data_IF_479774501798
#
_entry.id   IF_479774501798
#
_cell.length_a   1.000
_cell.length_b   1.000
_cell.length_c   1.000
_cell.angle_alpha   90.00
_cell.angle_beta   90.00
_cell.angle_gamma   90.00
#
_symmetry.space_group_name_H-M   'P 1'
#
loop_
_entity.id
_entity.type
_entity.pdbx_description
1 polymer ?
#
# COMPACT_ATOMS: atom_id res chain seq x y z
N UNK A 1 11.94 1.83 -8.04
CA UNK A 1 12.44 2.42 -6.57
C UNK A 1 11.62 2.14 -5.52
N UNK A 2 12.21 1.50 -4.19
CA UNK A 2 11.67 1.20 -3.13
C UNK A 2 12.07 2.79 -2.50
N UNK A 3 11.06 3.29 -1.26
CA UNK A 3 11.33 4.04 -0.48
C UNK A 3 12.25 3.85 0.34
N UNK A 4 13.45 5.02 0.62
CA UNK A 4 14.24 5.02 1.74
C UNK A 4 14.72 6.32 1.76
N UNK A 5 15.10 6.64 3.21
CA UNK A 5 15.67 8.21 3.40
C UNK A 5 17.09 7.82 4.24
N UNK A 6 17.85 8.85 4.14
CA UNK A 6 19.04 8.58 5.31
C UNK A 6 18.67 10.20 6.13
N UNK A 7 18.59 9.18 7.80
CA UNK A 7 18.07 10.45 8.55
C UNK A 7 19.30 10.36 9.74
N UNK A 8 20.34 11.49 9.91
CA UNK A 8 21.52 11.84 10.99
C UNK A 8 22.76 10.81 9.96
N UNK A 9 22.91 10.43 9.65
CA UNK A 9 23.54 9.11 8.85
C UNK A 9 23.14 7.87 8.88
N UNK A 10 21.90 7.69 9.34
CA UNK A 10 21.44 6.19 9.16
C UNK A 10 20.19 6.40 8.41
N UNK A 11 20.65 4.86 7.43
CA UNK A 11 19.75 5.17 6.11
C UNK A 11 18.94 3.93 6.48
N UNK A 12 17.60 4.18 6.12
CA UNK A 12 15.87 3.34 6.93
C UNK A 12 15.55 3.19 5.45
N UNK A 13 14.82 2.10 4.80
CA UNK A 13 14.17 1.75 3.38
C UNK A 13 12.96 0.70 3.60
N UNK A 14 12.57 0.71 5.00
CA UNK A 14 11.03 0.25 5.44
C UNK A 14 9.79 1.57 5.27
N UNK A 15 9.16 1.53 4.43
CA UNK A 15 8.37 2.58 4.66
C UNK A 15 7.61 2.92 5.90
N UNK A 16 7.26 1.55 6.46
CA UNK A 16 6.51 1.86 7.92
C UNK A 16 7.90 2.42 9.02
N UNK A 17 8.82 2.37 8.76
CA UNK A 17 9.79 2.35 9.75
C UNK A 17 10.22 3.77 9.69
N UNK A 18 10.08 4.22 8.35
CA UNK A 18 10.32 5.78 7.76
C UNK A 18 9.64 6.34 8.30
N UNK A 19 8.17 6.30 8.38
CA UNK A 19 7.50 7.16 8.82
C UNK A 19 7.36 7.42 10.68
N UNK A 20 7.98 6.29 11.14
CA UNK A 20 7.76 6.27 12.52
C UNK A 20 8.83 7.28 12.70
N UNK A 21 10.13 6.84 12.36
CA UNK A 21 11.52 7.59 12.70
C UNK A 21 11.00 9.05 12.20
N UNK A 22 10.25 9.49 11.34
CA UNK A 22 9.71 10.91 10.54
C UNK A 22 9.24 11.23 12.03
N UNK A 23 8.19 10.78 12.32
CA UNK A 23 7.15 11.53 13.18
C UNK A 23 8.01 11.69 14.49
N UNK A 24 8.84 10.55 14.97
CA UNK A 24 9.69 10.97 16.18
C UNK A 24 10.93 11.99 16.13
N UNK A 25 10.95 12.20 15.08
CA UNK A 25 12.12 12.96 14.90
C UNK A 25 11.53 14.50 14.70
N UNK A 26 10.57 14.43 14.34
CA UNK A 26 9.81 15.76 13.83
C UNK A 26 9.03 16.23 14.80
N UNK A 27 8.05 15.21 15.91
CA UNK A 27 7.48 15.38 16.90
C UNK A 27 6.31 15.65 16.21
N UNK A 28 5.46 15.19 15.21
CA UNK A 28 3.94 15.06 14.91
C UNK A 28 3.43 14.11 15.74
N UNK A 29 2.25 15.08 16.00
CA UNK A 29 1.15 14.29 16.80
C UNK A 29 0.26 14.38 15.61
N UNK A 30 -0.63 13.46 15.51
CA UNK A 30 -1.62 12.72 15.13
C UNK A 30 -3.29 13.57 15.86
N UNK A 31 -2.99 14.01 16.94
CA UNK A 31 -4.48 14.20 17.92
C UNK A 31 -5.40 13.25 17.94
N UNK A 32 -5.34 11.91 17.57
CA UNK A 32 -6.08 11.25 17.71
C UNK A 32 -6.17 10.18 19.28
N UNK A 33 -7.52 10.45 19.56
CA UNK A 33 -7.34 9.46 21.10
C UNK A 33 -8.66 8.94 20.93
N UNK A 34 -9.12 8.35 21.65
CA UNK A 34 -9.91 6.46 22.27
C UNK A 34 -10.29 5.81 20.89
N UNK A 35 -11.75 6.38 20.59
CA UNK A 35 -12.26 5.79 19.35
C UNK A 35 -11.64 5.87 17.99
N UNK A 36 -11.12 7.12 17.99
CA UNK A 36 -10.74 7.95 16.66
C UNK A 36 -9.03 7.41 16.64
N UNK A 37 -8.75 6.78 17.40
CA UNK A 37 -7.15 6.37 17.27
C UNK A 37 -7.21 4.83 16.73
N UNK A 38 -8.35 4.04 17.49
CA UNK A 38 -8.67 2.79 17.44
C UNK A 38 -9.24 2.06 15.92
N UNK A 39 -9.83 3.33 15.27
CA UNK A 39 -10.67 3.43 13.95
C UNK A 39 -9.41 3.48 12.91
N UNK A 40 -8.99 4.41 13.04
CA UNK A 40 -7.49 4.83 12.47
C UNK A 40 -6.26 3.63 12.20
N UNK A 41 -6.06 2.76 13.19
CA UNK A 41 -5.57 1.61 13.33
C UNK A 41 -6.26 0.36 12.47
N UNK A 42 -7.85 0.61 12.81
CA UNK A 42 -7.82 -0.80 11.98
C UNK A 42 -7.92 -0.34 10.34
N UNK A 43 -8.24 0.70 9.73
CA UNK A 43 -8.19 1.62 8.97
C UNK A 43 -6.93 1.35 8.20
N UNK A 44 -6.05 1.80 8.45
CA UNK A 44 -4.68 1.43 8.10
C UNK A 44 -4.11 0.14 7.71
N UNK A 45 -4.68 -0.68 8.67
CA UNK A 45 -4.25 -1.88 8.62
C UNK A 45 -5.30 -2.66 7.15
N UNK A 46 -6.39 -2.21 7.41
CA UNK A 46 -7.15 -2.83 6.25
C UNK A 46 -6.69 -2.06 4.53
N UNK A 47 -6.41 -1.15 4.75
CA UNK A 47 -6.21 -0.23 3.73
C UNK A 47 -4.70 -1.03 3.42
N UNK A 48 -3.70 -1.03 4.41
CA UNK A 48 -2.18 -1.88 3.79
C UNK A 48 -2.39 -2.93 3.31
N UNK A 49 -3.02 -4.15 3.86
CA UNK A 49 -3.12 -5.39 3.94
C UNK A 49 -3.98 -6.18 2.75
N UNK A 50 -5.71 -5.52 2.61
CA UNK A 50 -6.37 -5.50 1.96
C UNK A 50 -6.77 -5.07 0.59
N UNK A 51 -6.89 -4.14 0.92
CA UNK A 51 -7.53 -3.01 -0.21
C UNK A 51 -6.03 -2.90 -1.39
N UNK A 52 -4.99 -2.82 -0.60
CA UNK A 52 -3.45 -3.19 -1.17
C UNK A 52 -3.11 -4.29 -2.16
N UNK A 53 -3.45 -5.35 -1.76
CA UNK A 53 -3.06 -6.84 -1.74
C UNK A 53 -4.02 -6.87 -3.18
N UNK A 54 -5.79 -6.99 -2.69
CA UNK A 54 -6.82 -6.62 -4.15
C UNK A 54 -6.36 -5.99 -5.38
N UNK A 55 -6.06 -4.90 -4.80
CA UNK A 55 -5.46 -3.56 -6.09
C UNK A 55 -3.80 -4.60 -6.79
N UNK A 56 -3.26 -4.94 -6.51
CA UNK A 56 -1.85 -5.68 -7.12
C UNK A 56 -2.73 -6.50 -8.17
N UNK A 57 -3.17 -7.30 -7.62
CA UNK A 57 -4.03 -8.25 -8.84
C UNK A 57 -4.39 -7.27 -10.13
N UNK A 58 -5.09 -6.14 -9.89
CA UNK A 58 -5.31 -5.63 -11.31
C UNK A 58 -4.23 -4.43 -12.01
N UNK A 59 -3.46 -3.67 -10.49
CA UNK A 59 -2.45 -3.08 -10.89
C UNK A 59 -1.21 -3.98 -11.23
N UNK A 60 -0.98 -4.86 -10.93
CA UNK A 60 0.59 -5.45 -10.86
C UNK A 60 0.63 -7.09 -11.65
N UNK A 61 -0.27 -7.76 -11.68
CA UNK A 61 -0.19 -9.15 -12.26
C UNK A 61 -0.83 -9.02 -13.20
N UNK A 62 -2.04 -8.35 -14.15
CA UNK A 62 -2.87 -8.10 -15.07
C UNK A 62 -1.31 -7.06 -15.65
N UNK A 63 -0.95 -6.21 -15.60
CA UNK A 63 0.00 -4.84 -16.20
C UNK A 63 1.66 -5.03 -16.27
N UNK A 64 2.05 -6.68 -16.10
CA UNK A 64 3.56 -7.11 -15.72
C UNK A 64 3.99 -6.63 -16.67
N UNK A 65 3.27 -7.02 -17.84
CA UNK A 65 4.08 -6.19 -19.35
C UNK A 65 4.56 -4.57 -19.68
N UNK A 66 3.79 -4.12 -19.05
CA UNK A 66 3.25 -2.41 -19.17
C UNK A 66 5.14 -2.39 -18.02
N UNK A 67 4.83 -2.99 -16.64
CA UNK A 67 5.79 -3.16 -15.84
C UNK A 67 7.33 -3.18 -16.66
N UNK A 68 7.37 -4.03 -17.20
CA UNK A 68 8.69 -4.68 -17.73
C UNK A 68 9.11 -3.88 -19.20
N UNK A 69 7.99 -2.86 -19.70
CA UNK A 69 8.08 -2.06 -20.81
C UNK A 69 9.66 -1.62 -21.06
N UNK A 70 10.17 -1.04 -21.68
CA UNK A 70 11.20 -0.13 -21.96
C UNK A 70 11.44 1.25 -21.07
N UNK A 71 9.99 1.67 -21.03
CA UNK A 71 9.43 2.76 -20.64
C UNK A 71 9.35 3.16 -19.55
N UNK A 72 9.17 1.69 -18.90
CA UNK A 72 8.97 1.84 -17.38
C UNK A 72 10.32 1.68 -16.65
N UNK A 73 11.37 0.47 -17.20
CA UNK A 73 12.23 -0.22 -16.55
C UNK A 73 13.50 0.13 -16.98
N UNK A 74 13.13 0.92 -18.29
CA UNK A 74 14.57 2.09 -18.96
C UNK A 74 15.97 0.80 -19.28
N UNK A 75 15.34 -0.55 -19.71
CA UNK A 75 16.06 -1.70 -19.70
C UNK A 75 15.93 -1.72 -21.36
N UNK A 76 17.21 -1.91 -21.87
CA UNK A 76 16.60 -2.16 -23.60
C UNK A 76 16.95 -3.60 -23.87
N UNK A 77 15.97 -4.44 -23.21
CA UNK A 77 15.75 -5.91 -23.65
C UNK A 77 15.18 -6.62 -24.78
N UNK A 78 15.59 -7.14 -25.46
CA UNK A 78 14.46 -7.88 -26.15
C UNK A 78 13.65 -8.54 -25.79
N UNK A 79 11.96 -8.27 -26.84
CA UNK A 79 10.61 -8.61 -26.13
C UNK A 79 10.66 -9.84 -26.07
N UNK A 80 11.76 -11.27 -26.22
CA UNK A 80 10.93 -11.96 -25.69
C UNK A 80 11.55 -12.61 -23.82
N UNK A 81 12.83 -11.55 -23.58
CA UNK A 81 13.15 -11.07 -21.98
C UNK A 81 12.60 -10.72 -21.39
N UNK A 82 11.90 -9.77 -22.07
CA UNK A 82 11.06 -8.51 -21.68
C UNK A 82 9.29 -9.70 -21.24
N UNK A 83 9.04 -10.29 -22.18
CA UNK A 83 7.54 -10.72 -21.84
C UNK A 83 8.01 -12.36 -20.64
N UNK A 84 8.94 -12.64 -20.74
CA UNK A 84 9.60 -13.69 -19.55
C UNK A 84 9.65 -13.31 -18.25
N UNK A 85 10.54 -11.81 -18.36
CA UNK A 85 10.60 -11.18 -17.03
C UNK A 85 9.07 -11.15 -16.66
N UNK A 86 8.34 -10.42 -17.43
CA UNK A 86 7.27 -10.11 -17.10
C UNK A 86 6.17 -11.02 -16.15
N UNK A 87 6.19 -12.57 -17.08
CA UNK A 87 5.24 -13.42 -16.73
C UNK A 87 5.75 -13.88 -14.99
N UNK A 88 7.29 -13.57 -15.30
CA UNK A 88 7.51 -14.04 -13.71
C UNK A 88 7.29 -13.06 -12.10
N UNK A 89 7.25 -11.65 -12.91
CA UNK A 89 6.86 -10.51 -12.14
C UNK A 89 5.80 -10.97 -11.50
N UNK A 90 4.05 -11.13 -12.75
CA UNK A 90 2.99 -11.36 -12.41
C UNK A 90 2.93 -12.97 -11.85
N UNK A 91 3.80 -13.58 -11.82
CA UNK A 91 3.42 -15.09 -11.05
C UNK A 91 3.87 -14.83 -9.67
N UNK A 92 4.81 -13.68 -9.35
CA UNK A 92 5.68 -13.68 -8.16
C UNK A 92 4.74 -12.52 -7.48
N UNK A 93 3.92 -11.39 -7.61
CA UNK A 93 2.94 -11.12 -7.50
C UNK A 93 2.03 -11.29 -7.16
N UNK A 94 1.12 -12.57 -7.96
CA UNK A 94 0.00 -13.42 -7.35
C UNK A 94 0.41 -14.31 -6.70
N UNK A 95 1.42 -14.51 -5.99
CA UNK A 95 2.12 -15.95 -5.05
C UNK A 95 1.47 -14.78 -3.66
N UNK A 96 2.38 -13.82 -4.03
CA UNK A 96 2.51 -12.76 -2.44
C UNK A 96 0.50 -12.26 -2.22
N UNK A 97 0.14 -11.78 -3.66
CA UNK A 97 -1.71 -11.82 -2.98
C UNK A 97 -2.37 -13.24 -2.56
N UNK A 98 -2.03 -13.96 -3.42
CA UNK A 98 -2.07 -15.07 -2.81
C UNK A 98 -1.93 -15.79 -1.30
N UNK A 99 -1.11 -15.08 -1.02
CA UNK A 99 -0.40 -15.71 0.54
C UNK A 99 -1.02 -15.06 1.39
N UNK A 100 -1.43 -13.82 0.78
CA UNK A 100 -2.58 -12.80 2.15
C UNK A 100 -3.67 -12.83 2.33
N UNK A 101 -4.56 -12.87 1.04
CA UNK A 101 -5.67 -13.29 1.26
C UNK A 101 -6.55 -13.83 0.79
N UNK A 102 -5.66 -15.41 0.56
CA UNK A 102 -5.87 -16.39 -0.05
C UNK A 102 -6.16 -16.47 -1.88
N UNK A 103 -6.22 -17.79 -2.39
CA UNK A 103 -6.59 -17.97 -3.96
C UNK A 103 -7.84 -17.26 -4.55
N UNK A 104 -8.30 -16.18 -4.46
CA UNK A 104 -9.36 -16.29 -4.39
C UNK A 104 -9.57 -15.16 -5.82
N UNK A 105 -10.82 -15.48 -6.62
CA UNK A 105 -10.94 -15.31 -8.29
C UNK A 105 -10.79 -13.46 -8.74
N UNK A 106 -10.87 -13.24 -9.67
CA UNK A 106 -10.63 -11.97 -9.81
C UNK A 106 -11.91 -11.39 -9.14
N UNK A 107 -13.48 -11.65 -9.41
CA UNK A 107 -14.20 -10.89 -9.32
C UNK A 107 -14.49 -11.25 -7.92
N UNK A 108 -13.92 -11.85 -6.90
CA UNK A 108 -13.99 -11.56 -5.43
C UNK A 108 -13.26 -10.64 -5.03
N UNK A 109 -11.70 -10.62 -5.53
CA UNK A 109 -10.70 -9.72 -5.33
C UNK A 109 -11.40 -8.32 -5.31
N UNK A 110 -12.19 -8.32 -6.96
CA UNK A 110 -12.72 -6.56 -6.95
C UNK A 110 -13.84 -6.74 -6.57
N UNK A 111 -14.52 -7.81 -5.55
CA UNK A 111 -15.62 -7.47 -4.74
C UNK A 111 -14.93 -7.13 -3.43
N UNK A 112 -13.81 -7.44 -2.90
CA UNK A 112 -13.14 -7.12 -1.77
C UNK A 112 -12.65 -5.89 -1.97
N UNK A 113 -12.11 -5.19 -2.67
CA UNK A 113 -11.61 -3.81 -3.46
C UNK A 113 -12.78 -2.63 -2.97
N UNK A 114 -14.35 -3.32 -4.01
CA UNK A 114 -15.25 -2.65 -3.95
C UNK A 114 -15.67 -2.25 -2.07
N UNK A 115 -15.79 -3.22 -1.27
CA UNK A 115 -16.15 -3.00 -0.31
C UNK A 115 -15.11 -2.42 0.84
N UNK A 116 -13.73 -2.45 0.40
CA UNK A 116 -13.38 -1.68 1.47
C UNK A 116 -13.07 0.12 1.13
N UNK A 117 -12.83 0.00 -0.58
CA UNK A 117 -13.07 1.25 -0.91
C UNK A 117 -14.23 1.80 -0.50
N UNK A 118 -15.70 1.26 -0.30
CA UNK A 118 -17.16 2.11 0.63
C UNK A 118 -16.40 1.93 2.20
N UNK A 119 -16.33 1.10 2.37
CA UNK A 119 -15.56 1.31 4.02
C UNK A 119 -14.86 2.56 4.40
N UNK A 120 -13.80 2.90 3.46
CA UNK A 120 -12.60 4.41 3.36
C UNK A 120 -14.00 5.14 2.92
N UNK A 121 -14.88 5.01 2.39
CA UNK A 121 -15.79 6.25 1.68
C UNK A 121 -16.98 6.85 3.04
N UNK A 122 -17.54 5.40 3.61
CA UNK A 122 -18.70 5.33 4.90
C UNK A 122 -17.49 5.96 5.83
N UNK A 123 -16.04 5.60 6.23
CA UNK A 123 -15.45 6.77 7.18
C UNK A 123 -15.48 8.21 6.62
N UNK A 124 -15.08 8.46 5.48
CA UNK A 124 -15.15 9.82 4.89
C UNK A 124 -16.24 10.81 4.87
N UNK A 125 -17.13 10.46 4.51
CA UNK A 125 -18.42 11.00 4.50
C UNK A 125 -18.23 12.36 3.70
N UNK A 126 -18.54 13.43 4.53
CA UNK A 126 -18.44 14.83 3.69
C UNK A 126 -16.95 15.28 4.80
N UNK A 127 -16.39 14.81 5.14
CA UNK A 127 -14.83 15.33 5.75
C UNK A 127 -13.79 15.49 5.25
N UNK A 128 -12.97 16.49 5.31
CA UNK A 128 -12.70 16.72 4.53
C UNK A 128 -10.90 15.72 4.67
N UNK A 129 -10.64 14.95 5.67
CA UNK A 129 -9.72 14.06 5.48
C UNK A 129 -10.55 13.27 6.97
N UNK A 130 -10.30 11.77 6.90
CA UNK A 130 -10.57 10.39 7.57
C UNK A 130 -11.02 11.12 8.78
N UNK A 131 -10.32 11.73 9.70
CA UNK A 131 -10.80 12.13 10.93
C UNK A 131 -10.71 13.56 11.22
N UNK A 132 -11.38 13.86 10.39
CA UNK A 132 -11.75 15.35 10.78
C UNK A 132 -11.13 16.22 9.77
N UNK A 133 -10.37 17.67 10.14
CA UNK A 133 -10.43 18.69 9.61
C UNK A 133 -8.58 19.23 9.61
N UNK A 134 -7.71 18.10 9.79
CA UNK A 134 -6.27 17.94 9.54
C UNK A 134 -6.21 16.40 8.87
N UNK A 135 -4.80 17.22 8.20
CA UNK A 135 -4.66 15.29 7.92
C UNK A 135 -3.83 14.64 8.89
N UNK A 136 -4.10 13.58 8.77
CA UNK A 136 -3.63 12.41 10.05
C UNK A 136 -2.33 11.40 9.68
N UNK A 137 -1.67 11.04 10.39
CA UNK A 137 -0.78 9.82 9.94
C UNK A 137 -1.06 9.04 11.23
N UNK A 138 -1.41 7.41 10.87
CA UNK A 138 -2.05 6.70 12.23
C UNK A 138 -0.49 6.27 13.13
N UNK A 139 -0.60 6.90 14.48
CA UNK A 139 0.46 6.34 14.85
C UNK A 139 0.34 5.12 15.79
N UNK A 140 1.20 4.40 15.60
CA UNK A 140 1.45 2.77 16.98
C UNK A 140 1.33 3.27 18.03
N UNK A 141 0.47 2.84 18.74
CA UNK A 141 0.45 3.64 20.02
C UNK A 141 1.37 2.84 20.88
N UNK A 142 2.62 3.84 21.46
CA UNK A 142 3.58 3.67 22.17
C UNK A 142 3.38 3.69 23.43
N UNK A 143 2.70 3.41 24.38
CA UNK A 143 1.94 3.81 25.17
C UNK A 143 2.87 4.92 26.23
#
# INVERSE_FOLDING_TARGET
>A
MLPFIELNGRQIADSQVIIWELQKHFKLEDGLVGMERGAARALERMVEVSTLHALLQDKSVLNGPAFMSRPVSGLPLPAFVTNFLAKRFSETIRKRVDGVLGKLSRDELRELLRRDLRAIDDVLEDKKFLFGGKMTVVREGTG
#
